data_IF_407658652528
#
_entry.id   IF_407658652528
#
_cell.length_a   1.000
_cell.length_b   1.000
_cell.length_c   1.000
_cell.angle_alpha   90.00
_cell.angle_beta   90.00
_cell.angle_gamma   90.00
#
_symmetry.space_group_name_H-M   'P 1'
#
loop_
_entity.id
_entity.type
_entity.pdbx_description
1 polymer ?
#
# COMPACT_ATOMS: atom_id res chain seq x y z
N UNK A 1 38.02 24.60 57.41
CA UNK A 1 37.04 24.57 58.25
C UNK A 1 36.11 25.03 57.56
N UNK A 2 34.43 23.63 57.42
CA UNK A 2 33.50 23.86 58.18
C UNK A 2 32.49 25.43 57.71
N UNK A 3 31.19 24.80 57.27
CA UNK A 3 30.27 24.01 57.26
C UNK A 3 29.32 23.84 56.28
N UNK A 4 28.54 22.53 55.53
CA UNK A 4 27.50 21.87 55.85
C UNK A 4 26.54 23.07 56.68
N UNK A 5 25.13 22.74 55.10
CA UNK A 5 23.89 23.03 55.85
C UNK A 5 22.77 22.70 54.74
N UNK A 6 22.23 21.15 55.49
CA UNK A 6 20.86 20.55 54.59
C UNK A 6 19.52 21.23 54.94
N UNK A 7 18.58 21.25 53.81
CA UNK A 7 17.36 21.63 53.92
C UNK A 7 16.37 20.78 53.36
N UNK A 8 15.62 20.19 54.32
CA UNK A 8 15.11 18.67 53.98
C UNK A 8 13.79 19.21 53.14
N UNK A 9 13.34 18.56 51.89
CA UNK A 9 12.16 18.54 51.17
C UNK A 9 10.65 18.17 52.50
N UNK A 10 9.28 18.49 52.04
CA UNK A 10 8.43 17.19 52.06
C UNK A 10 7.31 18.28 50.87
N UNK A 11 6.69 17.40 50.42
CA UNK A 11 5.25 17.22 49.99
C UNK A 11 4.18 18.28 49.01
N UNK A 12 3.95 17.86 48.22
CA UNK A 12 2.76 17.50 47.83
C UNK A 12 1.59 18.46 47.95
N UNK A 13 0.70 19.18 47.11
CA UNK A 13 -0.70 18.90 46.36
C UNK A 13 -0.50 20.12 45.45
N UNK A 14 -0.67 19.53 43.96
CA UNK A 14 -2.21 19.20 43.29
C UNK A 14 -2.89 20.59 42.92
N UNK A 15 -3.49 19.91 41.40
CA UNK A 15 -4.09 20.86 40.54
C UNK A 15 -3.48 21.60 39.68
N UNK A 16 -3.15 21.56 38.49
CA UNK A 16 -4.39 20.68 37.51
C UNK A 16 -4.76 21.63 36.00
N UNK A 17 -4.04 21.05 35.21
CA UNK A 17 -4.54 21.30 34.01
C UNK A 17 -4.06 20.31 33.01
N UNK A 18 -4.75 19.06 32.53
CA UNK A 18 -4.21 18.99 31.53
C UNK A 18 -4.37 18.98 30.29
N UNK A 19 -3.22 20.08 29.37
CA UNK A 19 -3.16 19.65 27.92
C UNK A 19 -4.37 18.55 27.43
N UNK A 20 -6.11 18.84 27.37
CA UNK A 20 -6.31 18.32 26.32
C UNK A 20 -5.83 17.61 24.93
N UNK A 21 -4.90 17.15 24.71
CA UNK A 21 -4.55 16.35 23.29
C UNK A 21 -5.40 15.80 23.11
N UNK A 22 -6.57 15.83 22.38
CA UNK A 22 -7.81 15.13 22.21
C UNK A 22 -7.12 14.34 21.25
N UNK A 23 -6.80 13.06 21.84
CA UNK A 23 -6.61 11.43 20.84
C UNK A 23 -7.69 11.11 21.08
N UNK A 24 -9.14 12.08 20.11
CA UNK A 24 -9.93 11.35 19.44
C UNK A 24 -9.17 9.53 19.23
N UNK A 25 -9.34 8.59 20.16
CA UNK A 25 -9.02 6.90 20.07
C UNK A 25 -10.72 7.06 18.74
N UNK A 26 -10.76 7.55 17.31
CA UNK A 26 -11.58 6.84 16.57
C UNK A 26 -11.04 5.53 16.52
N UNK A 27 -11.91 4.79 17.32
CA UNK A 27 -11.64 3.05 17.06
C UNK A 27 -12.50 3.32 15.49
N UNK A 28 -12.32 3.68 14.23
CA UNK A 28 -12.61 3.15 13.69
C UNK A 28 -11.20 2.42 12.97
N UNK A 29 -11.80 0.74 12.19
CA UNK A 29 -10.87 0.23 11.39
C UNK A 29 -10.76 1.19 10.54
N UNK A 30 -8.68 1.36 10.33
CA UNK A 30 -8.35 2.09 9.32
C UNK A 30 -8.91 1.10 8.12
N UNK A 31 -10.01 1.41 7.83
CA UNK A 31 -10.27 0.98 6.20
C UNK A 31 -9.54 2.44 5.79
N UNK A 32 -7.96 1.94 4.96
CA UNK A 32 -6.98 2.30 4.55
C UNK A 32 -7.23 3.49 4.35
N UNK A 33 -6.83 4.32 4.94
CA UNK A 33 -6.66 5.76 4.26
C UNK A 33 -6.52 5.70 2.53
N UNK A 34 -7.43 6.00 2.14
CA UNK A 34 -7.48 6.40 0.78
C UNK A 34 -6.82 7.67 -0.05
N UNK A 35 -5.61 7.12 0.58
CA UNK A 35 -4.41 8.28 0.01
C UNK A 35 -3.79 7.39 -1.46
N UNK A 36 -3.06 7.87 -2.18
CA UNK A 36 -2.60 7.66 -3.59
C UNK A 36 -1.19 6.96 -3.00
N UNK A 37 -0.89 5.71 -3.20
CA UNK A 37 0.56 5.16 -2.96
C UNK A 37 2.10 5.87 -3.31
N UNK A 38 2.78 5.96 -2.65
CA UNK A 38 3.89 6.80 -2.58
C UNK A 38 4.68 5.95 -3.89
N UNK A 39 4.41 4.71 -3.87
CA UNK A 39 5.24 4.06 -4.44
C UNK A 39 5.01 3.92 -5.88
N UNK A 40 3.47 3.90 -5.88
CA UNK A 40 2.74 4.05 -8.05
C UNK A 40 3.31 5.30 -8.23
N UNK A 41 3.14 6.39 -7.19
CA UNK A 41 3.39 8.10 -8.05
C UNK A 41 4.81 8.42 -8.30
N UNK A 42 5.67 7.98 -7.66
CA UNK A 42 7.07 7.53 -7.34
C UNK A 42 7.80 6.65 -9.19
N UNK A 43 7.15 6.07 -9.47
CA UNK A 43 7.29 4.51 -10.61
C UNK A 43 6.74 5.66 -12.02
N UNK A 44 5.30 5.88 -11.63
CA UNK A 44 4.73 6.68 -12.93
C UNK A 44 5.45 7.72 -13.46
N UNK A 45 5.92 8.54 -12.31
CA UNK A 45 6.79 10.09 -12.41
C UNK A 45 8.23 9.33 -13.17
N UNK A 46 7.90 8.10 -13.13
CA UNK A 46 9.75 7.51 -14.02
C UNK A 46 11.23 7.47 -13.14
N UNK A 47 10.69 7.72 -11.89
CA UNK A 47 11.93 8.09 -10.91
C UNK A 47 12.56 6.45 -10.59
N UNK A 48 11.81 5.46 -10.63
CA UNK A 48 11.76 3.95 -10.04
C UNK A 48 10.92 3.11 -11.09
N UNK A 49 11.35 2.18 -11.25
CA UNK A 49 10.70 1.17 -11.58
C UNK A 49 9.10 0.98 -10.74
N UNK A 50 8.27 0.28 -11.55
CA UNK A 50 7.39 -0.29 -10.58
C UNK A 50 7.65 -1.60 -9.76
N UNK A 51 7.44 -1.96 -8.64
CA UNK A 51 7.81 -2.95 -7.73
C UNK A 51 7.20 -4.13 -8.32
N UNK A 52 8.20 -4.98 -7.86
CA UNK A 52 7.78 -6.29 -8.51
C UNK A 52 7.38 -7.35 -8.00
N UNK A 53 6.21 -7.85 -8.19
CA UNK A 53 5.46 -8.64 -7.43
C UNK A 53 5.11 -10.13 -7.49
N UNK A 54 5.22 -11.00 -6.77
CA UNK A 54 5.08 -12.57 -7.69
C UNK A 54 3.55 -12.77 -7.46
N UNK A 55 2.84 -12.48 -8.38
CA UNK A 55 1.52 -12.29 -8.46
C UNK A 55 1.30 -14.30 -9.16
N UNK A 56 2.03 -14.44 -9.91
CA UNK A 56 2.07 -15.91 -10.35
C UNK A 56 1.60 -17.18 -9.34
N UNK A 57 2.75 -16.68 -8.24
CA UNK A 57 3.14 -17.95 -7.42
C UNK A 57 1.81 -17.32 -6.19
N UNK A 58 1.36 -15.92 -6.31
CA UNK A 58 0.41 -15.63 -5.54
C UNK A 58 -1.01 -16.29 -5.59
N UNK A 59 -1.36 -16.40 -7.28
CA UNK A 59 -2.39 -16.80 -7.51
C UNK A 59 -2.36 -17.81 -7.61
N UNK A 60 -1.26 -19.11 -7.71
CA UNK A 60 -1.40 -20.50 -7.75
C UNK A 60 -1.72 -21.13 -6.06
N UNK A 61 -1.52 -19.83 -5.23
CA UNK A 61 -1.38 -20.48 -3.77
C UNK A 61 -2.65 -19.70 -2.73
N UNK A 62 -3.79 -19.48 -3.96
CA UNK A 62 -4.81 -18.00 -3.66
C UNK A 62 -5.44 -18.58 -2.20
N UNK A 63 -6.07 -19.93 -2.11
CA UNK A 63 -6.70 -20.54 -0.67
C UNK A 63 -5.81 -20.29 0.19
N UNK A 64 -4.67 -20.52 0.20
CA UNK A 64 -3.57 -20.86 1.32
C UNK A 64 -3.40 -19.14 1.91
N UNK A 65 -3.16 -18.65 0.83
CA UNK A 65 -2.79 -17.17 0.90
C UNK A 65 -3.69 -16.31 1.41
N UNK A 66 -5.14 -16.60 0.99
CA UNK A 66 -6.18 -16.01 1.93
C UNK A 66 -6.32 -16.49 3.79
N UNK A 67 -6.11 -17.91 3.74
CA UNK A 67 -5.96 -18.16 5.14
C UNK A 67 -4.86 -17.63 5.81
N UNK A 68 -3.66 -17.65 5.28
CA UNK A 68 -2.68 -16.44 5.97
C UNK A 68 -3.18 -15.21 6.07
N UNK A 69 -3.51 -14.55 5.31
CA UNK A 69 -4.26 -13.36 5.31
C UNK A 69 -4.94 -12.77 6.55
N UNK A 70 -6.06 -14.28 6.87
CA UNK A 70 -6.96 -14.00 7.52
C UNK A 70 -6.27 -13.55 9.29
N UNK A 71 -5.08 -14.53 9.34
CA UNK A 71 -4.99 -14.72 10.62
C UNK A 71 -4.07 -13.83 11.16
N UNK A 72 -3.12 -12.76 9.84
CA UNK A 72 -2.21 -11.11 10.13
C UNK A 72 -3.07 -10.57 10.93
N UNK A 73 -4.75 -10.57 10.78
CA UNK A 73 -5.97 -9.36 11.28
C UNK A 73 -5.36 -8.38 10.60
N UNK A 74 -4.90 -8.04 9.67
CA UNK A 74 -4.63 -6.95 8.94
C UNK A 74 -5.38 -5.85 7.98
N UNK A 75 -5.10 -4.73 7.24
CA UNK A 75 -6.66 -4.01 6.87
C UNK A 75 -6.89 -4.46 5.94
N UNK A 76 -6.30 -5.60 5.54
CA UNK A 76 -6.99 -6.33 4.03
C UNK A 76 -7.54 -8.01 4.13
N UNK A 77 -9.10 -8.60 3.87
CA UNK A 77 -8.63 -9.46 4.04
C UNK A 77 -8.93 -10.60 2.95
N UNK A 78 -9.70 -11.62 3.11
CA UNK A 78 -9.83 -12.95 1.72
C UNK A 78 -10.45 -12.18 0.37
N UNK A 79 -11.41 -11.33 0.78
CA UNK A 79 -12.03 -10.52 -0.38
C UNK A 79 -11.46 -9.79 -1.17
N UNK A 80 -10.69 -8.65 -0.53
CA UNK A 80 -9.60 -7.60 -0.75
C UNK A 80 -8.84 -8.83 -1.79
N UNK A 81 -8.23 -9.73 -0.98
CA UNK A 81 -7.22 -10.65 -2.40
C UNK A 81 -7.68 -11.20 -3.54
N UNK A 82 -8.82 -11.43 -3.85
CA UNK A 82 -9.62 -12.37 -4.20
C UNK A 82 -9.66 -10.96 -5.55
N UNK A 83 -10.65 -10.25 -5.44
CA UNK A 83 -10.12 -8.55 -6.25
C UNK A 83 -9.03 -8.07 -6.62
N UNK A 84 -7.78 -7.87 -5.44
CA UNK A 84 -6.27 -7.52 -6.18
C UNK A 84 -6.00 -8.92 -7.21
N UNK A 85 -6.24 -10.09 -7.23
CA UNK A 85 -5.80 -11.08 -7.85
C UNK A 85 -6.25 -11.02 -9.20
N UNK A 86 -8.09 -10.71 -9.24
CA UNK A 86 -8.70 -10.28 -10.54
C UNK A 86 -8.16 -8.97 -11.15
N UNK A 87 -8.10 -8.07 -10.49
CA UNK A 87 -7.89 -7.09 -11.00
C UNK A 87 -6.37 -7.18 -11.95
N UNK A 88 -5.16 -7.76 -11.59
CA UNK A 88 -3.97 -8.65 -11.87
C UNK A 88 -4.04 -8.83 -13.06
N UNK A 89 -4.81 -9.99 -13.21
CA UNK A 89 -5.34 -10.83 -14.13
C UNK A 89 -5.76 -10.26 -15.27
N UNK A 90 -7.07 -9.06 -15.33
CA UNK A 90 -7.33 -8.22 -15.86
C UNK A 90 -6.44 -7.54 -16.98
N UNK A 91 -5.51 -6.83 -15.64
CA UNK A 91 -4.09 -6.21 -16.47
C UNK A 91 -3.33 -6.92 -17.30
N UNK A 92 -3.25 -8.31 -17.13
CA UNK A 92 -2.42 -9.13 -17.99
C UNK A 92 -3.02 -9.11 -19.93
N UNK A 93 -4.22 -9.36 -19.38
CA UNK A 93 -5.10 -9.56 -20.73
C UNK A 93 -4.83 -8.19 -21.73
N UNK A 94 -5.15 -7.18 -20.70
CA UNK A 94 -5.05 -6.06 -21.48
C UNK A 94 -4.04 -6.11 -22.22
N UNK A 95 -3.23 -6.04 -21.75
CA UNK A 95 -1.08 -5.93 -21.74
C UNK A 95 -1.22 -7.04 -23.21
N UNK A 96 -1.80 -8.05 -23.32
CA UNK A 96 -1.19 -9.22 -23.97
C UNK A 96 -2.18 -8.70 -25.71
N UNK A 97 -3.67 -7.77 -25.37
CA UNK A 97 -4.29 -7.31 -25.91
C UNK A 97 -3.95 -6.03 -27.22
N UNK A 98 -3.08 -5.50 -26.37
CA UNK A 98 -2.55 -4.21 -26.43
C UNK A 98 -1.07 -4.47 -27.56
N UNK A 99 -0.40 -6.16 -27.08
CA UNK A 99 0.60 -6.43 -27.83
C UNK A 99 0.58 -7.24 -29.14
N UNK A 100 -0.77 -7.79 -29.32
CA UNK A 100 -2.01 -7.89 -30.28
C UNK A 100 -1.75 -6.91 -31.15
N UNK A 101 -2.40 -5.65 -30.64
CA UNK A 101 -3.11 -4.29 -31.80
C UNK A 101 -1.82 -3.59 -32.10
N UNK A 102 -0.87 -3.67 -31.32
CA UNK A 102 0.53 -2.67 -32.35
C UNK A 102 0.91 -3.62 -32.88
N UNK A 103 1.40 -5.40 -32.96
CA UNK A 103 1.66 -5.65 -34.03
C UNK A 103 1.15 -5.67 -35.27
N UNK A 104 -0.47 -5.53 -35.39
CA UNK A 104 -1.33 -5.49 -36.40
C UNK A 104 -1.37 -4.12 -36.73
N UNK A 105 -0.90 -2.94 -35.87
CA UNK A 105 -1.06 -1.76 -36.45
C UNK A 105 0.57 -1.19 -37.21
N UNK A 106 1.50 -2.44 -36.86
CA UNK A 106 2.87 -1.98 -38.04
C UNK A 106 2.61 -3.03 -39.37
N UNK A 107 2.06 -4.07 -39.23
CA UNK A 107 1.71 -4.66 -40.18
C UNK A 107 1.01 -3.66 -41.25
N UNK A 108 -0.16 -3.36 -40.98
CA UNK A 108 -1.06 -2.44 -41.75
C UNK A 108 0.16 -0.97 -42.14
N UNK A 109 1.00 -1.11 -41.34
CA UNK A 109 1.70 0.55 -41.95
C UNK A 109 2.38 0.38 -42.89
N UNK A 110 3.51 -1.24 -43.11
CA UNK A 110 4.12 -1.57 -44.06
C UNK A 110 3.39 -2.18 -45.04
N UNK A 111 1.73 -2.38 -45.00
CA UNK A 111 1.16 -2.61 -45.96
C UNK A 111 0.78 -1.37 -47.00
N UNK A 112 1.04 -0.40 -46.04
CA UNK A 112 0.31 1.03 -47.01
C UNK A 112 1.39 1.65 -47.72
N UNK A 113 2.71 1.55 -46.69
CA UNK A 113 4.45 1.83 -47.39
C UNK A 113 4.80 1.09 -48.52
N UNK A 114 4.37 -0.15 -48.59
CA UNK A 114 4.13 -0.75 -50.24
C UNK A 114 3.22 -0.27 -51.24
N UNK A 115 2.41 0.38 -50.96
CA UNK A 115 1.14 0.77 -51.84
C UNK A 115 2.00 2.12 -52.43
N UNK A 116 2.79 3.01 -51.52
CA UNK A 116 2.74 4.58 -51.77
C UNK A 116 4.26 4.54 -52.80
#
# INVERSE_FOLDING_TARGET
RLCRGLGFRPRLLRRGLPLLFSRARSGRPAAAAAGRSRLYEHARGGWTARPRLNLEALSAQLGEAERELETRKGPLGPRDLREIVATWQRLVEVQEEIAVLEAEKEKVAEEVGNIV
#
